data_IF_729738882647
#
_entry.id   IF_729738882647
#
_cell.length_a   1.000
_cell.length_b   1.000
_cell.length_c   1.000
_cell.angle_alpha   90.00
_cell.angle_beta   90.00
_cell.angle_gamma   90.00
#
_symmetry.space_group_name_H-M   'P 1'
#
loop_
_entity.id
_entity.type
_entity.pdbx_description
1 polymer ?
#
# COMPACT_ATOMS: atom_id res chain seq x y z
N UNK A 1 -49.45 -0.97 -36.30
CA UNK A 1 -48.58 -1.37 -35.06
C UNK A 1 -47.42 -1.81 -35.51
N UNK A 2 -46.21 -1.60 -35.51
CA UNK A 2 -44.70 -1.32 -35.07
C UNK A 2 -43.81 -1.68 -34.30
N UNK A 3 -43.48 -2.32 -33.91
CA UNK A 3 -42.95 -2.50 -32.46
C UNK A 3 -41.10 -1.53 -32.52
N UNK A 4 -40.85 -0.78 -32.36
CA UNK A 4 -39.86 -0.62 -32.45
C UNK A 4 -38.69 -0.84 -30.98
N UNK A 5 -37.59 -2.10 -31.39
CA UNK A 5 -36.78 -2.05 -31.01
C UNK A 5 -35.91 -0.93 -30.60
N UNK A 6 -35.75 -0.50 -29.10
CA UNK A 6 -34.73 0.44 -28.71
C UNK A 6 -33.42 -0.34 -28.45
N UNK A 7 -32.44 0.02 -29.30
CA UNK A 7 -31.06 -0.24 -29.23
C UNK A 7 -30.47 0.83 -28.70
N UNK A 8 -29.81 0.54 -27.75
CA UNK A 8 -29.13 0.81 -26.44
C UNK A 8 -27.89 1.03 -27.32
N UNK A 9 -27.75 2.20 -27.73
CA UNK A 9 -25.93 2.55 -28.39
C UNK A 9 -25.17 2.71 -27.11
N UNK A 10 -24.13 1.83 -26.38
CA UNK A 10 -23.11 1.95 -25.84
C UNK A 10 -22.03 3.09 -26.16
N UNK A 11 -21.68 4.13 -25.00
CA UNK A 11 -21.36 4.85 -25.52
C UNK A 11 -19.61 4.87 -25.82
N UNK A 12 -19.28 4.97 -27.05
CA UNK A 12 -17.94 4.62 -26.91
C UNK A 12 -16.97 5.03 -26.41
N UNK A 13 -16.64 4.36 -25.88
CA UNK A 13 -15.26 4.69 -25.04
C UNK A 13 -14.36 5.72 -25.30
N UNK A 14 -14.60 7.04 -25.05
CA UNK A 14 -13.01 8.17 -25.03
C UNK A 14 -12.44 7.47 -24.62
N UNK A 15 -11.18 7.27 -25.26
CA UNK A 15 -9.66 6.75 -25.44
C UNK A 15 -8.86 8.34 -24.34
N UNK A 16 -9.47 7.80 -23.27
CA UNK A 16 -8.19 8.68 -22.30
C UNK A 16 -7.08 8.45 -22.37
N UNK A 17 -5.96 8.75 -23.29
CA UNK A 17 -4.54 8.92 -23.55
C UNK A 17 -4.24 9.57 -22.13
N UNK A 18 -4.21 8.25 -21.41
CA UNK A 18 -3.00 8.63 -20.23
C UNK A 18 -1.93 9.14 -20.51
N UNK A 19 -1.82 10.65 -20.18
CA UNK A 19 -0.47 11.63 -20.45
C UNK A 19 0.54 10.50 -20.30
N UNK A 20 1.70 10.44 -21.46
CA UNK A 20 2.88 10.09 -21.77
C UNK A 20 3.64 10.65 -20.38
N UNK A 21 3.80 9.65 -19.52
CA UNK A 21 4.34 8.96 -18.20
C UNK A 21 4.00 7.63 -18.49
N UNK A 22 5.21 6.92 -18.85
CA UNK A 22 5.80 5.45 -19.01
C UNK A 22 5.05 5.05 -18.00
N UNK A 23 3.99 4.07 -17.85
CA UNK A 23 3.64 2.83 -16.96
C UNK A 23 4.86 2.48 -16.75
N UNK A 24 5.37 2.27 -15.03
CA UNK A 24 6.39 0.80 -14.69
C UNK A 24 5.39 0.19 -14.22
N UNK A 25 6.08 -1.26 -14.14
CA UNK A 25 5.91 -2.32 -13.54
C UNK A 25 7.03 -2.83 -12.71
N UNK A 26 6.96 -3.30 -11.32
CA UNK A 26 8.02 -4.04 -10.70
C UNK A 26 8.13 -5.38 -11.09
N UNK A 27 9.65 -5.85 -11.48
CA UNK A 27 9.93 -7.08 -12.04
C UNK A 27 9.55 -8.21 -11.22
N UNK A 28 9.16 -9.32 -12.31
CA UNK A 28 8.51 -10.31 -11.33
C UNK A 28 9.32 -11.54 -10.66
N UNK A 29 11.07 -11.31 -11.02
CA UNK A 29 12.26 -11.91 -11.02
C UNK A 29 12.72 -11.81 -9.69
N UNK A 30 12.21 -11.14 -9.04
CA UNK A 30 12.57 -11.11 -7.55
C UNK A 30 11.54 -10.78 -6.38
N UNK A 31 11.72 -11.86 -5.20
CA UNK A 31 10.66 -11.41 -3.90
C UNK A 31 10.81 -10.16 -3.48
N UNK A 32 10.25 -9.06 -4.33
CA UNK A 32 10.13 -7.43 -3.88
C UNK A 32 9.16 -6.76 -4.49
N UNK A 33 9.08 -5.68 -3.74
CA UNK A 33 7.39 -4.86 -3.87
C UNK A 33 7.97 -3.58 -3.69
N UNK A 34 6.74 -2.79 -3.66
CA UNK A 34 6.36 -1.41 -3.00
C UNK A 34 5.34 -1.52 -2.38
N UNK A 35 5.22 -1.01 -1.08
CA UNK A 35 4.15 -0.54 -0.24
C UNK A 35 3.98 0.98 0.10
N UNK A 36 3.10 1.40 -0.87
CA UNK A 36 2.75 2.89 -0.80
C UNK A 36 1.88 3.38 0.00
N UNK A 37 2.18 4.34 0.76
CA UNK A 37 1.49 4.54 1.91
C UNK A 37 0.77 6.04 1.44
N UNK A 38 -0.77 6.22 1.60
CA UNK A 38 -1.51 6.97 1.49
C UNK A 38 -1.74 7.57 2.71
N UNK A 39 -2.62 8.47 2.82
CA UNK A 39 -3.10 9.42 4.25
C UNK A 39 -3.63 8.54 5.17
N UNK A 40 -4.57 7.55 4.87
CA UNK A 40 -5.03 6.97 6.00
C UNK A 40 -5.03 5.46 5.79
N UNK A 41 -4.40 4.93 4.92
CA UNK A 41 -3.88 3.33 4.91
C UNK A 41 -2.92 2.99 3.55
N UNK A 42 -2.34 2.15 3.16
CA UNK A 42 -1.57 1.81 2.77
C UNK A 42 -1.40 0.42 1.55
N UNK A 43 -0.80 0.35 0.54
CA UNK A 43 -1.00 -0.50 -0.62
C UNK A 43 0.07 -1.44 -0.72
N UNK A 44 0.09 -2.94 -1.22
CA UNK A 44 0.75 -3.90 -1.58
C UNK A 44 1.07 -3.77 -3.00
N UNK A 45 2.63 -3.16 -3.39
CA UNK A 45 2.45 -3.44 -5.56
C UNK A 45 3.29 -4.35 -4.70
N UNK A 46 3.25 -5.69 -5.41
CA UNK A 46 3.89 -6.90 -5.55
C UNK A 46 4.75 -7.37 -7.19
N UNK A 47 5.42 -8.01 -7.33
CA UNK A 47 5.83 -8.61 -8.72
C UNK A 47 4.97 -8.40 -9.48
N UNK A 48 5.59 -7.83 -10.49
CA UNK A 48 4.29 -7.48 -11.97
C UNK A 48 3.48 -6.72 -11.94
N UNK A 49 3.17 -6.04 -10.47
CA UNK A 49 2.20 -4.94 -10.52
C UNK A 49 2.80 -3.80 -11.13
N UNK A 50 1.67 -3.04 -11.74
CA UNK A 50 1.87 -1.72 -12.13
C UNK A 50 1.95 -0.70 -11.04
N UNK A 51 2.77 0.52 -11.38
CA UNK A 51 3.22 1.16 -10.31
C UNK A 51 3.45 2.90 -11.39
N UNK A 52 3.26 4.18 -10.74
CA UNK A 52 3.28 5.31 -11.68
C UNK A 52 2.15 4.98 -12.72
N UNK A 53 1.31 5.39 -12.22
CA UNK A 53 -0.08 5.18 -12.82
C UNK A 53 -0.64 6.98 -13.03
N UNK A 54 -1.18 7.47 -14.10
CA UNK A 54 -1.42 9.03 -13.57
C UNK A 54 -2.82 9.41 -13.11
N UNK A 55 -3.21 8.40 -12.74
CA UNK A 55 -4.30 8.45 -11.77
C UNK A 55 -4.11 8.07 -10.14
N UNK A 56 -3.00 7.93 -9.91
CA UNK A 56 -2.65 7.24 -8.53
C UNK A 56 -2.77 8.53 -7.91
N UNK A 57 -3.66 8.58 -6.21
CA UNK A 57 -3.42 9.41 -5.53
C UNK A 57 -2.07 9.99 -4.96
N UNK A 58 -1.56 11.01 -4.09
CA UNK A 58 -0.29 11.34 -3.63
C UNK A 58 -0.28 10.38 -2.77
N UNK A 59 0.97 10.06 -2.95
CA UNK A 59 1.86 9.21 -1.95
C UNK A 59 2.52 9.38 -0.72
N UNK A 60 1.94 9.60 0.30
CA UNK A 60 3.21 10.25 1.35
C UNK A 60 4.49 9.84 1.34
N UNK A 61 4.34 8.49 1.08
CA UNK A 61 5.63 7.57 1.66
C UNK A 61 5.80 6.34 0.25
N UNK A 62 6.75 5.94 -0.37
CA UNK A 62 7.37 4.91 -0.77
C UNK A 62 8.05 4.12 -0.02
N UNK A 63 7.59 2.58 0.29
CA UNK A 63 8.80 1.56 0.99
C UNK A 63 9.01 0.83 0.21
N UNK A 64 10.38 0.65 -0.48
CA UNK A 64 10.64 -0.87 -1.11
C UNK A 64 10.92 -1.67 0.23
N UNK A 65 10.46 -3.09 -0.58
CA UNK A 65 10.56 -4.04 0.36
C UNK A 65 11.10 -5.23 -0.37
N UNK A 66 12.32 -5.53 -0.13
CA UNK A 66 13.59 -6.46 -0.78
C UNK A 66 14.09 -5.39 -2.00
N UNK A 67 14.44 -5.61 -3.13
CA UNK A 67 15.23 -5.42 -4.33
C UNK A 67 14.32 -5.21 -5.35
N UNK A 68 13.38 -4.04 -5.70
CA UNK A 68 11.96 -4.12 -6.50
C UNK A 68 12.95 -3.42 -7.85
N UNK A 69 12.59 -3.49 -8.85
CA UNK A 69 13.52 -3.28 -10.54
C UNK A 69 12.46 -2.63 -11.24
N UNK A 70 12.09 -1.42 -11.43
CA UNK A 70 11.07 -1.21 -11.93
C UNK A 70 11.07 -1.12 -14.07
N UNK A 71 10.19 -1.89 -14.33
CA UNK A 71 10.75 -2.21 -15.73
C UNK A 71 9.49 -1.44 -16.43
N UNK A 72 9.67 -0.61 -17.98
CA UNK A 72 8.94 0.14 -18.67
C UNK A 72 7.85 -1.04 -18.80
N UNK A 73 6.40 -0.62 -19.22
CA UNK A 73 5.71 -1.21 -19.90
C UNK A 73 4.89 -0.59 -21.42
N UNK A 74 5.37 -1.30 -22.63
CA UNK A 74 5.41 -0.45 -23.60
C UNK A 74 4.04 -0.70 -24.16
N UNK A 75 3.51 -2.41 -24.36
CA UNK A 75 2.51 -2.92 -24.89
C UNK A 75 1.51 -2.66 -23.85
N UNK A 76 0.31 -2.71 -24.77
CA UNK A 76 -0.98 -2.80 -24.43
C UNK A 76 -1.29 -4.41 -23.24
N UNK A 77 -0.78 -5.47 -23.82
CA UNK A 77 -0.54 -6.45 -22.82
C UNK A 77 -0.06 -6.62 -21.72
N UNK A 78 1.20 -5.91 -22.15
CA UNK A 78 2.25 -5.76 -20.60
C UNK A 78 1.52 -5.08 -19.66
N UNK A 79 0.69 -3.61 -20.16
CA UNK A 79 -0.02 -2.63 -19.14
C UNK A 79 -1.11 -3.57 -18.54
N UNK A 80 -1.95 -4.56 -19.41
CA UNK A 80 -3.11 -5.10 -19.04
C UNK A 80 -2.38 -6.39 -17.74
N UNK A 81 -1.38 -7.12 -18.26
CA UNK A 81 -0.69 -7.70 -16.91
C UNK A 81 -0.46 -7.36 -16.07
N UNK A 82 -0.07 -5.91 -15.66
CA UNK A 82 0.78 -5.16 -15.00
C UNK A 82 -0.24 -4.78 -13.65
N UNK A 83 -1.59 -4.13 -14.39
CA UNK A 83 -2.75 -3.72 -13.61
C UNK A 83 -3.19 -4.69 -13.06
N UNK A 84 -3.59 -6.29 -14.36
CA UNK A 84 -3.78 -7.49 -13.55
C UNK A 84 -3.11 -8.26 -12.48
N UNK A 85 -2.24 -8.20 -11.93
CA UNK A 85 -0.98 -8.45 -11.03
C UNK A 85 -1.18 -6.87 -9.78
N UNK A 86 -1.46 -5.96 -9.83
CA UNK A 86 -1.87 -5.14 -9.22
C UNK A 86 -3.23 -5.22 -8.28
N UNK A 87 -3.86 -5.37 -8.96
CA UNK A 87 -5.55 -5.99 -8.48
C UNK A 87 -5.34 -6.66 -7.71
N UNK A 88 -4.56 -8.33 -8.72
CA UNK A 88 -4.37 -9.49 -7.76
C UNK A 88 -4.12 -9.15 -6.12
N UNK A 89 -2.80 -8.55 -6.16
CA UNK A 89 -1.94 -7.91 -5.09
C UNK A 89 -3.11 -7.36 -3.84
N UNK A 90 -4.22 -6.54 -4.64
CA UNK A 90 -5.04 -5.87 -3.74
C UNK A 90 -6.18 -6.53 -3.01
N UNK A 91 -6.37 -7.33 -3.92
CA UNK A 91 -7.43 -8.42 -3.51
C UNK A 91 -7.16 -9.20 -2.60
N UNK A 92 -5.57 -10.08 -2.70
CA UNK A 92 -4.82 -10.37 -1.41
C UNK A 92 -5.03 -9.92 0.02
N UNK A 93 -4.48 -8.76 0.06
CA UNK A 93 -4.76 -7.48 0.93
C UNK A 93 -6.08 -7.85 1.61
N UNK A 94 -6.82 -7.35 0.91
CA UNK A 94 -8.43 -7.13 1.09
C UNK A 94 -9.26 -8.27 1.87
N UNK A 95 -8.79 -9.13 1.58
CA UNK A 95 -9.12 -10.64 2.19
C UNK A 95 -8.53 -10.49 3.59
N UNK A 96 -7.43 -9.93 3.92
CA UNK A 96 -6.46 -10.08 5.21
C UNK A 96 -7.88 -8.82 5.94
N UNK A 97 -7.63 -7.91 5.33
CA UNK A 97 -8.03 -6.61 5.89
C UNK A 97 -9.99 -6.95 6.77
N UNK A 98 -10.56 -7.75 5.72
CA UNK A 98 -11.80 -8.06 5.88
C UNK A 98 -12.29 -9.28 7.29
N UNK A 99 -10.86 -9.88 7.67
CA UNK A 99 -11.24 -10.57 8.99
C UNK A 99 -11.27 -9.69 10.11
N UNK A 100 -12.47 -10.13 10.83
CA UNK A 100 -13.41 -9.47 11.94
C UNK A 100 -12.40 -9.07 13.42
N UNK A 101 -11.67 -10.11 13.45
CA UNK A 101 -10.56 -10.12 14.22
C UNK A 101 -9.03 -9.14 14.00
N UNK A 102 -8.72 -8.05 14.63
CA UNK A 102 -7.71 -7.31 14.18
C UNK A 102 -6.19 -8.21 14.60
N UNK A 103 -6.08 -8.82 15.49
CA UNK A 103 -5.13 -9.40 15.90
C UNK A 103 -4.74 -10.76 14.68
N UNK A 104 -5.95 -11.53 14.65
CA UNK A 104 -5.66 -12.22 13.18
C UNK A 104 -5.39 -11.67 11.82
N UNK A 105 -5.76 -10.27 11.41
CA UNK A 105 -5.52 -9.62 10.56
C UNK A 105 -4.08 -9.51 10.56
N UNK A 106 -3.30 -9.06 11.57
CA UNK A 106 -1.75 -8.78 11.92
C UNK A 106 -0.88 -10.36 11.67
N UNK A 107 -1.36 -11.14 12.38
CA UNK A 107 -0.83 -12.35 11.79
C UNK A 107 -0.75 -12.88 10.31
N UNK A 108 -2.09 -12.97 9.86
CA UNK A 108 -2.03 -13.10 8.96
C UNK A 108 -1.38 -12.48 7.96
N UNK A 109 -1.26 -11.20 7.71
CA UNK A 109 -0.28 -10.24 7.17
C UNK A 109 1.47 -10.53 7.08
N UNK A 110 1.38 -10.19 8.59
CA UNK A 110 2.79 -10.99 8.65
C UNK A 110 3.59 -12.08 8.39
N UNK A 111 2.94 -13.59 8.53
CA UNK A 111 2.86 -14.59 7.56
C UNK A 111 2.95 -14.62 6.74
N UNK A 112 1.74 -13.86 5.43
CA UNK A 112 2.22 -14.11 3.98
C UNK A 112 3.22 -13.38 3.87
N UNK A 113 3.88 -12.51 4.38
CA UNK A 113 4.85 -11.42 3.68
C UNK A 113 5.69 -12.41 4.62
N UNK A 114 6.08 -12.82 5.75
CA UNK A 114 7.02 -13.79 6.07
C UNK A 114 7.69 -14.97 5.00
N UNK A 115 6.32 -16.05 4.69
CA UNK A 115 6.36 -16.71 3.42
C UNK A 115 6.96 -16.12 2.29
N UNK A 116 6.53 -14.58 1.88
CA UNK A 116 7.21 -14.32 0.65
C UNK A 116 8.26 -13.79 0.38
N UNK A 117 8.95 -12.84 1.50
CA UNK A 117 10.19 -11.95 1.84
C UNK A 117 11.55 -12.85 2.68
N UNK A 118 10.66 -13.12 2.99
CA UNK A 118 11.74 -14.03 4.70
C UNK A 118 11.24 -13.37 5.36
N UNK A 119 11.42 -13.82 7.22
CA UNK A 119 11.38 -13.40 8.52
C UNK A 119 12.29 -12.52 8.62
N UNK A 120 13.45 -12.30 8.27
CA UNK A 120 14.44 -11.48 8.57
C UNK A 120 13.89 -9.69 7.69
N UNK A 121 13.57 -9.84 6.83
CA UNK A 121 12.71 -8.95 5.67
C UNK A 121 11.91 -7.83 6.63
N UNK A 122 10.69 -8.98 7.08
CA UNK A 122 9.42 -8.24 7.20
C UNK A 122 9.89 -7.84 8.67
N UNK A 123 10.81 -8.74 9.42
CA UNK A 123 10.99 -7.77 11.34
C UNK A 123 11.91 -6.39 11.07
N UNK A 124 12.18 -5.94 9.99
CA UNK A 124 12.94 -4.82 9.56
C UNK A 124 11.69 -3.18 8.92
N UNK A 125 10.53 -4.13 9.01
CA UNK A 125 9.47 -2.95 8.58
C UNK A 125 8.41 -2.35 9.47
N UNK A 126 8.55 -1.27 9.57
CA UNK A 126 7.68 -0.03 10.66
C UNK A 126 6.92 -0.80 10.81
N UNK A 127 6.61 -0.76 12.15
CA UNK A 127 4.99 -1.36 12.70
C UNK A 127 3.95 -0.33 11.98
N UNK A 128 4.02 0.82 12.01
CA UNK A 128 2.79 1.77 11.33
C UNK A 128 2.97 1.30 9.78
N UNK A 129 3.99 1.16 9.58
CA UNK A 129 3.30 0.50 7.86
C UNK A 129 2.64 -0.71 7.54
N UNK A 130 2.80 -1.55 8.34
CA UNK A 130 2.48 -2.78 8.47
C UNK A 130 0.46 -2.60 9.01
N UNK A 131 0.70 -1.73 10.21
CA UNK A 131 -0.37 -1.26 10.84
C UNK A 131 -1.53 -1.03 9.65
N UNK A 132 -0.76 -0.15 8.84
CA UNK A 132 -1.65 0.59 7.71
C UNK A 132 -1.86 -0.35 6.31
N UNK A 133 -1.34 -1.32 6.48
CA UNK A 133 -1.48 -2.44 5.31
C UNK A 133 -2.53 -3.10 5.85
N UNK A 134 -3.16 -3.49 7.32
CA UNK A 134 -3.68 -4.48 8.36
C UNK A 134 -4.90 -4.20 8.25
N UNK A 135 -4.86 -2.62 8.45
CA UNK A 135 -6.02 -1.77 9.05
C UNK A 135 -6.39 -1.81 10.25
N UNK A 136 -4.84 -1.88 11.53
CA UNK A 136 -5.03 -2.23 12.62
C UNK A 136 -4.45 -1.01 13.16
N UNK A 137 -4.22 -0.99 14.34
CA UNK A 137 -3.28 -0.03 15.17
C UNK A 137 -1.38 -0.89 15.16
N UNK A 138 -0.72 0.34 15.18
CA UNK A 138 0.52 -0.36 15.47
C UNK A 138 1.22 -1.18 16.31
N UNK A 139 0.25 -1.18 17.72
CA UNK A 139 0.12 -1.97 19.07
C UNK A 139 -0.35 -2.98 18.73
N UNK A 140 -1.21 -3.39 17.88
CA UNK A 140 -1.89 -5.03 17.37
C UNK A 140 -0.55 -5.34 16.94
N UNK A 141 -0.13 -4.67 15.99
CA UNK A 141 1.51 -5.69 15.40
C UNK A 141 2.55 -5.52 15.81
N UNK A 142 2.38 -4.63 17.02
CA UNK A 142 3.70 -5.19 18.20
C UNK A 142 3.25 -6.37 19.39
N UNK A 143 2.39 -6.37 19.13
CA UNK A 143 1.61 -7.49 19.82
C UNK A 143 1.41 -9.16 19.79
N UNK A 144 1.47 -9.16 18.05
CA UNK A 144 1.61 -9.85 17.71
C UNK A 144 3.02 -10.57 16.93
N UNK A 145 3.76 -9.13 16.94
CA UNK A 145 4.94 -9.52 16.59
C UNK A 145 6.30 -10.09 18.14
N UNK A 146 5.45 -9.79 19.34
CA UNK A 146 6.14 -10.10 20.12
C UNK A 146 5.48 -12.17 20.39
N UNK A 147 4.17 -12.22 20.56
CA UNK A 147 3.85 -13.58 20.45
C UNK A 147 4.18 -14.53 19.51
N UNK A 148 4.12 -14.07 17.68
CA UNK A 148 4.54 -14.60 16.85
C UNK A 148 6.14 -15.11 16.64
N UNK A 149 7.06 -14.18 17.04
CA UNK A 149 8.37 -14.09 17.41
C UNK A 149 8.95 -15.34 18.47
N UNK A 150 8.14 -15.18 19.87
CA UNK A 150 8.79 -15.82 20.94
C UNK A 150 7.91 -17.56 20.71
N UNK A 151 7.13 -17.63 19.56
CA UNK A 151 7.09 -18.98 20.03
C UNK A 151 8.15 -19.89 18.62
N UNK A 152 9.10 -18.92 18.01
CA UNK A 152 10.00 -19.81 17.30
C UNK A 152 11.52 -19.62 17.48
N UNK A 153 11.76 -20.08 18.66
CA UNK A 153 12.58 -20.55 19.64
C UNK A 153 13.38 -22.06 19.40
N UNK A 154 13.52 -22.25 18.71
CA UNK A 154 14.29 -23.49 18.31
C UNK A 154 14.83 -23.68 16.53
N UNK A 155 15.38 -22.05 16.14
CA UNK A 155 16.27 -22.09 14.58
C UNK A 155 17.29 -21.46 14.88
N UNK A 156 18.29 -22.12 15.05
CA UNK A 156 19.81 -21.24 15.00
C UNK A 156 19.86 -19.61 14.42
N UNK A 157 20.08 -19.14 15.65
CA UNK A 157 20.27 -17.74 14.54
C UNK A 157 21.46 -17.51 14.32
N UNK A 158 21.37 -18.11 13.15
CA UNK A 158 23.40 -17.77 11.90
C UNK A 158 23.07 -16.06 11.49
N UNK A 159 23.61 -15.24 11.86
CA UNK A 159 23.92 -13.75 11.75
C UNK A 159 24.93 -14.42 10.71
N UNK A 160 24.81 -13.86 9.04
CA UNK A 160 25.16 -14.05 8.18
C UNK A 160 25.66 -12.66 7.95
N UNK A 161 26.98 -12.08 8.24
CA UNK A 161 27.61 -11.15 7.89
C UNK A 161 27.33 -11.38 6.27
N UNK A 162 26.77 -10.43 5.54
CA UNK A 162 26.31 -10.69 3.89
C UNK A 162 25.45 -9.24 3.25
N UNK A 163 26.51 -8.42 2.85
CA UNK A 163 26.57 -7.03 2.30
C UNK A 163 24.61 -7.40 1.41
N UNK A 164 23.72 -6.51 1.62
CA UNK A 164 22.88 -6.23 0.80
C UNK A 164 21.95 -5.33 1.84
N UNK A 165 22.86 -4.53 1.92
CA UNK A 165 22.07 -3.19 3.33
C UNK A 165 20.48 -2.75 2.58
N UNK A 166 19.62 -3.29 3.16
CA UNK A 166 17.98 -3.00 3.22
C UNK A 166 18.37 -1.45 2.89
N UNK A 167 17.72 -0.72 1.69
CA UNK A 167 17.97 0.36 1.15
C UNK A 167 16.31 0.72 1.22
N UNK A 168 15.64 0.49 3.04
CA UNK A 168 14.68 1.67 2.95
C UNK A 168 14.70 2.31 3.20
N UNK A 169 14.37 3.02 1.51
CA UNK A 169 14.48 4.31 1.31
C UNK A 169 13.07 4.96 1.10
N UNK A 170 12.95 5.90 2.09
CA UNK A 170 11.57 6.51 1.89
C UNK A 170 11.37 7.64 0.87
N UNK A 171 11.07 7.32 -0.18
CA UNK A 171 10.77 8.37 -1.14
C UNK A 171 9.68 9.10 -0.68
N UNK A 172 10.14 10.50 -0.09
CA UNK A 172 9.05 11.31 -0.33
C UNK A 172 8.68 12.25 -1.05
N UNK A 173 7.60 12.06 -1.99
CA UNK A 173 7.32 13.22 -2.86
C UNK A 173 7.09 14.05 -2.10
N UNK A 174 7.18 14.95 -1.86
CA UNK A 174 7.10 16.85 -2.14
C UNK A 174 6.73 17.32 -3.35
N UNK A 175 5.75 17.03 -3.84
CA UNK A 175 4.90 17.68 -4.56
C UNK A 175 3.88 18.77 -3.86
N UNK A 176 4.01 19.81 -3.77
CA UNK A 176 2.75 20.97 -3.22
C UNK A 176 2.84 20.42 -1.97
N UNK A 177 3.23 21.52 -0.99
CA UNK A 177 3.04 22.03 0.01
C UNK A 177 1.44 22.35 0.53
N UNK A 178 0.85 21.50 1.13
CA UNK A 178 -0.46 21.68 1.93
C UNK A 178 0.37 22.85 3.20
N UNK A 179 -0.91 23.66 3.30
CA UNK A 179 -0.25 24.46 4.46
C UNK A 179 -0.35 23.68 5.58
N UNK A 180 0.78 23.64 6.28
CA UNK A 180 0.84 23.05 7.81
C UNK A 180 -0.17 23.08 8.65
N UNK A 181 -1.51 23.14 9.19
CA UNK A 181 -1.83 23.29 10.56
C UNK A 181 -1.38 22.70 11.21
N UNK A 182 -0.79 23.49 12.21
CA UNK A 182 -0.58 22.89 13.43
C UNK A 182 -0.87 22.00 14.07
N UNK A 183 -1.48 20.64 14.10
CA UNK A 183 -1.39 20.36 15.50
C UNK A 183 -1.47 20.30 16.87
N UNK A 184 -2.09 21.64 16.73
CA UNK A 184 -1.51 21.77 18.92
C UNK A 184 -2.27 20.36 19.14
N UNK A 185 -1.56 19.80 19.45
CA UNK A 185 -1.55 17.87 20.69
C UNK A 185 -2.36 18.54 22.01
N UNK A 186 -2.99 19.47 22.44
CA UNK A 186 -3.83 19.57 23.36
C UNK A 186 -4.83 21.01 23.18
N UNK A 187 -5.84 20.34 22.00
CA UNK A 187 -7.36 21.44 21.86
C UNK A 187 -8.01 21.24 23.24
N UNK A 188 -8.53 21.84 23.83
CA UNK A 188 -9.23 21.83 24.95
C UNK A 188 -10.84 22.01 24.21
N UNK A 189 -11.89 21.04 24.91
CA UNK A 189 -13.03 21.03 24.05
C UNK A 189 -13.78 22.30 23.91
N UNK A 190 -13.62 23.73 24.42
CA UNK A 190 -13.80 24.10 24.74
C UNK A 190 -13.57 25.38 23.16
N UNK A 191 -12.18 24.94 22.66
CA UNK A 191 -11.20 25.13 21.03
C UNK A 191 -11.92 24.75 20.23
N UNK A 192 -12.27 22.89 20.22
CA UNK A 192 -13.35 22.39 19.40
C UNK A 192 -14.41 23.13 18.81
N UNK A 193 -15.45 23.34 20.16
CA UNK A 193 -16.34 23.85 19.81
C UNK A 193 -16.61 25.42 19.61
N UNK A 194 -15.73 26.13 19.67
CA UNK A 194 -15.59 27.38 18.97
C UNK A 194 -14.97 27.75 17.70
N UNK A 195 -14.33 26.59 16.98
CA UNK A 195 -13.79 26.03 15.86
C UNK A 195 -15.11 25.73 14.72
N UNK A 196 -15.71 24.77 15.58
CA UNK A 196 -17.28 24.01 14.83
C UNK A 196 -18.05 25.19 14.66
N UNK A 197 -18.28 26.05 15.09
CA UNK A 197 -19.23 27.18 15.44
C UNK A 197 -19.02 28.29 14.36
N UNK A 198 -17.54 28.55 13.79
CA UNK A 198 -17.31 29.25 12.56
C UNK A 198 -17.58 28.79 11.56
N UNK A 199 -17.34 27.09 11.45
CA UNK A 199 -17.65 26.64 10.25
C UNK A 199 -19.17 26.31 9.81
N UNK A 200 -20.37 27.04 11.21
CA UNK A 200 -21.69 26.46 10.87
C UNK A 200 -22.17 28.10 10.00
N UNK A 201 -21.70 29.25 10.52
CA UNK A 201 -21.85 30.38 10.06
C UNK A 201 -21.62 30.74 8.57
N UNK A 202 -20.83 29.68 7.70
CA UNK A 202 -20.65 30.16 6.56
C UNK A 202 -20.85 29.34 5.80
#
# INVERSE_FOLDING_TARGET
MKSQASTLELPKHSEVCPSSESLLAISEHKKSGLILCKQYHAEFAGPGAAVNCGVEPIYRAVIAIGSPELIPTQTFDERRRAYGRRIQWGRWLQKIVEHPDPMMRAEKLLAGFEEFFGRQVVIGLPSEVLALLAGVFPGTIEQVRVQHWRGSRTGTMSFLPGSDQLKVTTISMNRHETPEVPLLTSATVSEIERTYAVLKSA
#
